data_IF_453042631670
#
_entry.id   IF_453042631670
#
_cell.length_a   1.000
_cell.length_b   1.000
_cell.length_c   1.000
_cell.angle_alpha   90.00
_cell.angle_beta   90.00
_cell.angle_gamma   90.00
#
_symmetry.space_group_name_H-M   'P 1'
#
loop_
_entity.id
_entity.type
_entity.pdbx_description
1 polymer ?
#
# COMPACT_ATOMS: atom_id res chain seq x y z
N UNK A 1 35.09 34.28 27.05
CA UNK A 1 35.08 35.25 25.55
C UNK A 1 36.15 33.85 24.57
N UNK A 2 35.42 33.30 23.87
CA UNK A 2 35.70 32.68 22.75
C UNK A 2 35.10 33.04 21.27
N UNK A 3 35.55 34.21 20.93
CA UNK A 3 35.12 34.85 19.76
C UNK A 3 35.68 34.23 18.44
N UNK A 4 34.73 33.20 17.50
CA UNK A 4 35.57 33.02 16.67
C UNK A 4 35.87 31.90 16.01
N UNK A 5 35.21 30.70 17.12
CA UNK A 5 35.86 29.00 17.15
C UNK A 5 34.62 28.95 15.66
N UNK A 6 33.51 28.75 16.03
CA UNK A 6 32.40 28.70 15.28
C UNK A 6 31.64 29.66 14.70
N UNK A 7 31.32 29.74 13.04
CA UNK A 7 30.60 31.05 12.68
C UNK A 7 28.60 30.73 13.14
N UNK A 8 28.38 29.57 13.53
CA UNK A 8 27.21 30.02 14.45
C UNK A 8 27.13 28.88 15.20
N UNK A 9 25.71 29.05 16.22
CA UNK A 9 25.39 26.90 17.06
C UNK A 9 25.43 26.23 15.97
N UNK A 10 25.01 26.09 14.88
CA UNK A 10 24.83 24.81 13.78
C UNK A 10 25.99 24.58 13.92
N UNK A 11 27.17 24.98 13.60
CA UNK A 11 28.49 25.12 13.13
C UNK A 11 28.94 24.08 14.39
N UNK A 12 28.81 24.90 15.31
CA UNK A 12 28.98 24.27 16.61
C UNK A 12 29.14 22.61 17.11
N UNK A 13 27.40 22.40 16.83
CA UNK A 13 26.36 21.46 16.81
C UNK A 13 26.94 20.97 15.96
N UNK A 14 27.52 20.35 14.47
CA UNK A 14 27.91 20.30 13.17
C UNK A 14 29.35 19.27 13.52
N UNK A 15 30.18 20.22 14.42
CA UNK A 15 31.41 19.71 14.87
C UNK A 15 31.63 19.10 15.71
N UNK A 16 30.76 18.49 16.79
CA UNK A 16 30.18 18.07 17.81
C UNK A 16 29.19 16.40 17.56
N UNK A 17 28.84 16.33 16.27
CA UNK A 17 28.43 15.20 15.92
C UNK A 17 29.63 14.62 14.73
N UNK A 18 29.87 15.56 13.78
CA UNK A 18 31.49 15.16 13.40
C UNK A 18 32.79 14.40 14.45
N UNK A 19 32.81 15.18 15.54
CA UNK A 19 33.92 14.65 16.22
C UNK A 19 33.17 13.29 17.46
N UNK A 20 31.89 12.85 16.99
CA UNK A 20 31.58 12.10 17.93
C UNK A 20 31.51 10.48 17.16
N UNK A 21 30.89 11.04 15.56
CA UNK A 21 31.06 9.70 14.54
C UNK A 21 32.28 9.22 14.79
N UNK A 22 33.79 10.16 14.30
CA UNK A 22 34.72 9.79 14.29
C UNK A 22 35.60 9.52 15.24
N UNK A 23 34.78 9.21 16.39
CA UNK A 23 35.87 8.74 17.92
C UNK A 23 35.21 7.77 18.40
N UNK A 24 34.43 6.17 17.77
CA UNK A 24 33.35 5.24 18.28
C UNK A 24 34.42 4.72 18.80
N UNK A 25 35.81 4.56 19.04
CA UNK A 25 36.75 4.11 20.23
C UNK A 25 37.40 4.58 20.96
N UNK A 26 36.53 5.22 22.59
CA UNK A 26 37.21 5.74 23.24
C UNK A 26 38.14 5.32 24.07
N UNK A 27 39.24 5.20 23.81
CA UNK A 27 40.17 5.06 25.18
C UNK A 27 39.71 6.34 26.14
N UNK A 28 39.64 6.48 27.24
CA UNK A 28 39.53 7.62 28.18
C UNK A 28 40.53 8.34 28.23
N UNK A 29 40.63 9.86 26.98
CA UNK A 29 41.50 10.19 27.13
C UNK A 29 40.69 11.39 28.14
N UNK A 30 41.65 11.68 29.38
CA UNK A 30 41.40 12.70 30.34
C UNK A 30 41.71 14.25 29.36
N UNK A 31 40.56 14.79 29.34
CA UNK A 31 40.41 15.92 28.79
C UNK A 31 40.71 17.30 29.84
N UNK A 32 41.67 17.98 29.78
CA UNK A 32 41.81 18.65 30.94
C UNK A 32 40.77 19.45 31.19
N UNK A 33 39.99 19.51 32.19
CA UNK A 33 38.84 20.76 32.18
C UNK A 33 39.68 22.12 32.85
N UNK A 34 39.13 23.33 32.60
CA UNK A 34 39.31 24.55 33.27
C UNK A 34 38.97 24.35 34.46
N UNK A 35 39.24 25.66 35.41
CA UNK A 35 38.36 25.70 36.77
C UNK A 35 36.86 26.47 35.96
N UNK A 36 37.24 27.31 35.18
CA UNK A 36 36.04 28.04 35.11
C UNK A 36 34.55 26.73 34.33
N UNK A 37 35.27 26.15 33.43
CA UNK A 37 34.22 24.97 33.31
C UNK A 37 34.30 24.17 34.00
N UNK A 38 34.99 23.53 34.96
CA UNK A 38 34.39 23.01 36.05
C UNK A 38 33.29 23.68 37.38
N UNK A 39 33.44 24.94 37.20
CA UNK A 39 32.74 26.07 38.15
C UNK A 39 31.00 25.45 37.60
N UNK A 40 30.84 26.02 36.00
CA UNK A 40 29.81 25.89 35.32
C UNK A 40 29.42 24.29 35.72
N UNK A 41 30.38 23.16 35.34
CA UNK A 41 29.52 21.59 35.30
C UNK A 41 29.09 21.83 36.92
N UNK A 42 29.67 22.52 38.12
CA UNK A 42 29.19 22.19 39.53
C UNK A 42 27.83 22.77 39.24
N UNK A 43 27.56 24.04 38.93
CA UNK A 43 26.63 24.76 38.67
C UNK A 43 25.31 23.94 38.57
N UNK A 44 25.13 23.28 37.12
CA UNK A 44 24.45 22.26 36.30
C UNK A 44 24.19 21.10 37.29
N UNK A 45 24.85 20.55 37.75
CA UNK A 45 24.89 19.42 39.16
C UNK A 45 24.07 19.91 40.33
N UNK A 46 24.52 21.42 40.77
CA UNK A 46 23.57 21.62 41.93
C UNK A 46 22.14 21.87 41.33
N UNK A 47 22.24 22.64 40.30
CA UNK A 47 21.09 22.53 39.53
C UNK A 47 19.93 21.30 39.18
N UNK A 48 21.02 20.18 38.68
CA UNK A 48 20.02 19.02 38.31
C UNK A 48 19.36 18.37 39.92
N UNK A 49 20.87 18.18 40.96
CA UNK A 49 20.65 17.72 42.28
C UNK A 49 19.04 18.38 42.96
N UNK A 50 18.96 19.80 42.65
CA UNK A 50 18.32 20.36 43.68
C UNK A 50 16.55 20.17 42.26
N UNK A 51 16.55 19.86 41.13
CA UNK A 51 15.54 19.36 40.23
C UNK A 51 15.08 17.78 41.05
N UNK A 52 16.02 17.08 41.28
CA UNK A 52 15.68 15.46 42.10
C UNK A 52 15.34 15.72 43.43
N UNK A 53 15.77 16.73 43.89
CA UNK A 53 15.55 17.03 45.70
C UNK A 53 13.76 16.95 45.43
N UNK A 54 13.33 17.91 44.26
CA UNK A 54 11.87 18.26 44.27
C UNK A 54 11.23 17.61 44.12
N UNK A 55 11.71 17.00 42.69
CA UNK A 55 10.90 15.77 42.05
C UNK A 55 10.42 14.50 43.48
N UNK A 56 11.73 14.30 44.00
CA UNK A 56 11.27 12.86 44.96
C UNK A 56 10.26 13.83 46.51
N UNK A 57 10.62 14.95 46.52
CA UNK A 57 9.66 15.77 47.36
C UNK A 57 7.87 15.95 47.33
N UNK A 58 7.46 16.04 45.90
CA UNK A 58 6.57 15.75 45.45
C UNK A 58 6.19 14.46 45.03
N UNK A 59 6.83 13.19 44.54
CA UNK A 59 6.58 12.31 44.79
C UNK A 59 6.63 12.16 43.07
N UNK A 60 7.10 12.76 42.34
CA UNK A 60 6.95 13.36 41.26
C UNK A 60 8.24 12.25 40.04
N UNK A 61 7.94 11.10 39.34
CA UNK A 61 8.79 10.71 38.78
C UNK A 61 9.45 11.48 37.44
N UNK A 62 11.11 11.96 37.53
CA UNK A 62 11.90 12.79 36.97
C UNK A 62 11.56 12.71 35.84
N UNK A 63 11.66 11.34 35.09
CA UNK A 63 11.06 11.55 33.49
C UNK A 63 10.21 11.84 33.30
N UNK A 64 9.03 12.07 33.73
CA UNK A 64 7.43 12.59 33.47
C UNK A 64 8.27 13.84 33.68
N UNK A 65 8.52 14.96 34.02
CA UNK A 65 9.17 16.38 34.46
C UNK A 65 9.56 16.96 33.10
N UNK A 66 8.42 17.57 32.14
CA UNK A 66 8.44 17.33 30.47
C UNK A 66 9.10 18.97 30.36
N UNK A 67 8.48 19.64 31.18
CA UNK A 67 9.43 21.04 31.74
C UNK A 67 9.61 21.66 32.67
N UNK A 68 10.00 22.64 33.36
CA UNK A 68 10.12 23.60 34.45
C UNK A 68 10.79 24.70 33.98
N UNK A 69 10.68 25.77 35.29
CA UNK A 69 10.90 26.97 34.99
C UNK A 69 12.14 26.71 36.10
N UNK A 70 13.40 27.34 35.64
CA UNK A 70 14.54 27.86 36.18
C UNK A 70 14.24 29.61 36.54
N UNK A 71 14.10 29.75 37.61
CA UNK A 71 14.20 30.76 38.60
C UNK A 71 15.42 31.55 39.33
N UNK A 72 16.14 32.57 38.70
CA UNK A 72 17.43 33.56 39.83
C UNK A 72 17.18 34.59 39.65
N UNK A 73 17.72 34.86 40.34
CA UNK A 73 17.78 36.93 40.77
C UNK A 73 17.75 37.69 39.51
N UNK A 74 17.85 37.34 38.63
CA UNK A 74 17.94 38.09 37.45
C UNK A 74 17.86 37.94 35.96
N UNK A 75 16.86 36.32 36.11
CA UNK A 75 16.15 35.87 35.17
C UNK A 75 15.39 34.94 35.53
N UNK A 76 14.17 34.66 34.16
CA UNK A 76 13.51 33.50 34.34
C UNK A 76 13.36 32.57 32.94
N UNK A 77 13.99 31.50 33.17
CA UNK A 77 14.33 30.81 31.95
C UNK A 77 13.54 28.95 32.06
N UNK A 78 12.41 29.20 31.31
CA UNK A 78 11.56 28.07 30.68
C UNK A 78 12.26 26.57 30.26
N UNK A 79 12.54 26.17 30.86
CA UNK A 79 13.44 25.09 30.09
C UNK A 79 12.79 23.55 29.98
N UNK A 80 12.91 23.21 28.44
CA UNK A 80 12.49 21.99 28.45
C UNK A 80 13.66 20.43 28.68
N UNK A 81 12.53 19.52 29.38
CA UNK A 81 13.44 18.43 29.32
C UNK A 81 13.91 17.76 27.98
N UNK A 82 15.19 17.48 27.83
CA UNK A 82 15.21 16.91 26.62
C UNK A 82 14.52 15.49 26.10
N UNK A 83 13.32 15.76 25.62
CA UNK A 83 12.95 14.32 24.58
C UNK A 83 14.30 13.35 24.63
N UNK A 84 13.60 12.15 24.93
CA UNK A 84 14.44 11.47 23.99
C UNK A 84 15.01 11.78 22.47
N UNK A 85 16.49 11.51 22.71
CA UNK A 85 17.36 11.83 21.10
C UNK A 85 16.13 11.37 19.91
N UNK A 86 15.80 11.94 19.25
CA UNK A 86 15.33 11.77 17.95
C UNK A 86 15.95 10.34 16.96
N UNK A 87 17.28 10.12 17.11
CA UNK A 87 17.66 8.93 16.85
C UNK A 87 17.46 7.41 17.59
N UNK A 88 17.63 7.94 18.93
CA UNK A 88 17.27 7.03 19.94
C UNK A 88 15.47 6.10 19.56
N UNK A 89 14.72 7.28 19.56
CA UNK A 89 13.34 7.14 19.46
C UNK A 89 13.13 6.43 18.09
N UNK A 90 14.05 6.66 17.21
CA UNK A 90 13.70 5.51 15.71
C UNK A 90 14.30 4.43 15.87
N UNK A 91 15.81 4.62 16.77
CA UNK A 91 15.92 3.08 17.06
C UNK A 91 14.78 1.92 17.74
N UNK A 92 14.00 2.39 18.84
CA UNK A 92 13.73 1.90 19.30
C UNK A 92 12.54 1.65 18.25
N UNK A 93 11.89 2.60 17.63
CA UNK A 93 10.56 2.22 16.88
C UNK A 93 11.18 1.13 15.83
N UNK A 94 12.31 1.49 15.24
CA UNK A 94 12.61 0.08 14.56
C UNK A 94 12.49 -1.17 15.17
N UNK A 95 12.89 -1.12 16.02
CA UNK A 95 13.24 -2.37 16.97
C UNK A 95 12.08 -2.73 17.55
N UNK A 96 11.21 -2.23 18.00
CA UNK A 96 9.66 -2.32 17.97
C UNK A 96 8.99 -2.90 16.55
N UNK A 97 8.94 -2.76 15.41
CA UNK A 97 8.41 -3.02 13.87
C UNK A 97 9.19 -4.10 13.85
N UNK A 98 10.30 -4.79 14.03
CA UNK A 98 11.09 -5.88 13.99
C UNK A 98 10.85 -6.82 14.82
N UNK A 99 10.70 -6.17 15.91
CA UNK A 99 9.79 -7.03 17.02
C UNK A 99 8.71 -8.05 16.52
N UNK A 100 7.66 -7.34 15.84
CA UNK A 100 6.08 -7.16 15.03
C UNK A 100 6.76 -7.58 13.75
N UNK A 101 7.24 -8.15 13.22
CA UNK A 101 7.30 -8.53 11.89
C UNK A 101 6.56 -9.81 12.02
N UNK A 102 5.91 -9.85 10.87
CA UNK A 102 4.78 -10.73 10.62
C UNK A 102 5.85 -11.67 9.91
N UNK A 103 5.97 -12.43 10.23
CA UNK A 103 6.65 -13.53 9.30
C UNK A 103 5.75 -14.85 8.38
N UNK A 104 5.74 -14.46 7.26
CA UNK A 104 4.92 -15.53 6.26
C UNK A 104 6.27 -16.28 6.35
N UNK A 105 5.54 -18.12 6.49
CA UNK A 105 6.57 -18.98 5.78
C UNK A 105 6.81 -18.86 4.59
N UNK A 106 7.93 -19.58 3.99
CA UNK A 106 7.98 -19.81 2.63
C UNK A 106 7.16 -20.96 2.68
N UNK A 107 6.10 -20.36 1.25
CA UNK A 107 5.33 -22.06 0.60
C UNK A 107 6.60 -22.36 -0.21
N UNK A 108 6.68 -23.76 -0.41
CA UNK A 108 6.92 -24.76 -1.21
C UNK A 108 6.31 -24.94 -2.31
N UNK A 109 6.31 -24.57 -3.56
CA UNK A 109 5.57 -25.10 -4.60
C UNK A 109 5.54 -26.01 -5.15
N UNK A 110 5.21 -27.09 -5.73
CA UNK A 110 5.44 -28.47 -6.85
C UNK A 110 5.54 -27.73 -7.71
N UNK A 111 6.90 -28.59 -8.55
CA UNK A 111 7.19 -28.15 -10.09
C UNK A 111 5.75 -28.74 -10.90
N UNK A 112 4.94 -28.36 -11.46
CA UNK A 112 4.23 -28.65 -12.50
C UNK A 112 4.84 -29.04 -14.19
N UNK A 113 4.08 -29.98 -14.51
CA UNK A 113 4.13 -29.41 -16.05
C UNK A 113 3.10 -28.86 -16.40
N UNK A 114 2.70 -28.56 -17.89
CA UNK A 114 2.18 -27.93 -19.06
C UNK A 114 1.62 -27.01 -17.82
N UNK A 115 2.29 -25.91 -17.25
CA UNK A 115 1.67 -24.74 -16.16
C UNK A 115 1.26 -24.00 -16.42
N UNK A 116 0.12 -23.17 -15.84
CA UNK A 116 -0.28 -21.74 -16.63
C UNK A 116 -0.19 -21.04 -15.03
N UNK A 117 -0.74 -19.74 -15.51
CA UNK A 117 -0.99 -18.52 -15.14
C UNK A 117 -2.33 -18.59 -14.62
N UNK A 118 -2.53 -18.22 -13.55
CA UNK A 118 -4.05 -17.57 -12.96
C UNK A 118 -4.10 -16.01 -13.24
N UNK A 119 -4.79 -15.31 -13.46
CA UNK A 119 -5.00 -13.72 -13.87
C UNK A 119 -6.13 -13.53 -12.83
N UNK A 120 -6.08 -12.76 -11.90
CA UNK A 120 -7.31 -12.51 -11.27
C UNK A 120 -7.17 -10.70 -10.82
N UNK A 121 -8.11 -10.52 -11.50
CA UNK A 121 -8.61 -9.25 -11.25
C UNK A 121 -10.26 -8.56 -10.38
N UNK A 122 -10.30 -8.55 -9.07
CA UNK A 122 -11.87 -8.10 -8.68
C UNK A 122 -11.71 -6.52 -9.39
N UNK A 123 -12.14 -6.41 -10.29
CA UNK A 123 -12.37 -4.76 -10.25
C UNK A 123 -13.76 -4.24 -9.98
N UNK A 124 -13.72 -2.79 -10.19
CA UNK A 124 -14.78 -2.09 -9.72
C UNK A 124 -16.08 -2.77 -8.58
N UNK A 125 -15.25 -2.99 -7.32
CA UNK A 125 -15.69 -3.35 -6.18
C UNK A 125 -16.53 -2.54 -5.44
N UNK A 126 -15.81 -1.04 -5.51
CA UNK A 126 -16.07 0.23 -4.90
C UNK A 126 -16.71 0.19 -3.22
N UNK A 127 -15.63 -0.60 -2.32
CA UNK A 127 -15.95 -0.80 -1.10
C UNK A 127 -15.87 1.35 -0.62
N UNK A 128 -17.05 0.63 0.03
CA UNK A 128 -18.22 2.73 0.53
C UNK A 128 -18.63 2.74 -0.52
N UNK A 129 -19.71 2.41 -1.45
CA UNK A 129 -20.25 2.68 -2.27
C UNK A 129 -21.83 1.95 -1.28
N UNK A 130 -22.82 3.53 -1.75
CA UNK A 130 -23.94 3.04 -1.14
C UNK A 130 -24.93 2.73 -2.04
N UNK A 131 -26.14 1.95 -2.68
CA UNK A 131 -27.49 2.20 -3.54
C UNK A 131 -28.14 1.11 -2.57
N UNK A 132 -29.74 1.98 -2.62
CA UNK A 132 -30.76 1.46 -2.14
C UNK A 132 -31.75 0.37 -3.05
N UNK A 133 -31.58 -0.55 -2.71
CA UNK A 133 -32.96 -1.43 -3.66
C UNK A 133 -34.04 -1.23 -4.01
N UNK A 134 -34.47 0.11 -3.30
CA UNK A 134 -35.72 1.05 -3.42
C UNK A 134 -35.66 1.91 -4.46
N UNK A 135 -34.61 2.33 -4.96
CA UNK A 135 -34.27 2.94 -6.04
C UNK A 135 -33.84 2.55 -7.53
N UNK A 136 -32.89 0.87 -6.82
CA UNK A 136 -32.09 0.76 -8.67
C UNK A 136 -32.81 -0.92 -8.91
N UNK A 137 -33.44 -1.33 -7.54
CA UNK A 137 -33.79 -2.42 -7.96
C UNK A 137 -32.34 -3.34 -7.55
N UNK A 138 -31.89 -2.67 -7.13
CA UNK A 138 -30.16 -3.86 -6.50
C UNK A 138 -29.74 -2.87 -5.28
N UNK A 139 -29.16 -4.01 -4.75
CA UNK A 139 -28.42 -3.41 -3.23
C UNK A 139 -26.84 -3.12 -3.30
N UNK A 140 -26.11 -2.18 -2.45
CA UNK A 140 -24.93 -1.92 -2.77
C UNK A 140 -24.67 -1.44 -1.33
N UNK A 141 -23.63 -2.32 -0.09
CA UNK A 141 -23.07 -2.34 0.64
C UNK A 141 -22.20 -2.30 0.97
N UNK A 142 -21.08 -2.49 1.62
CA UNK A 142 -19.83 -2.93 2.27
C UNK A 142 -20.01 -4.43 2.87
N UNK A 143 -21.02 -4.73 3.63
CA UNK A 143 -21.24 -6.06 4.22
C UNK A 143 -21.55 -6.79 2.61
N UNK A 144 -22.39 -6.21 2.01
CA UNK A 144 -22.48 -7.25 0.67
C UNK A 144 -21.55 -7.37 0.13
N UNK A 145 -20.49 -6.66 -0.86
CA UNK A 145 -19.60 -6.19 -1.39
C UNK A 145 -18.09 -7.27 -1.04
N UNK A 146 -18.06 -6.88 0.21
CA UNK A 146 -16.76 -8.00 0.64
C UNK A 146 -17.51 -9.35 0.79
N UNK A 147 -18.80 -9.61 1.02
CA UNK A 147 -19.47 -11.55 0.92
C UNK A 147 -18.66 -11.80 -0.68
N UNK A 148 -19.57 -11.00 -1.44
CA UNK A 148 -19.07 -11.50 -3.17
C UNK A 148 -17.98 -11.57 -3.50
N UNK A 149 -17.02 -10.71 -2.60
CA UNK A 149 -15.32 -10.79 -3.27
C UNK A 149 -14.84 -11.88 -2.76
N UNK A 150 -15.10 -11.85 -1.59
CA UNK A 150 -14.92 -13.34 -0.78
C UNK A 150 -15.16 -14.54 -1.45
N UNK A 151 -16.51 -14.80 -1.76
CA UNK A 151 -17.36 -15.99 -2.90
C UNK A 151 -16.92 -16.15 -4.23
N UNK A 152 -16.46 -14.93 -4.73
CA UNK A 152 -16.14 -15.27 -5.76
C UNK A 152 -14.69 -15.32 -5.97
N UNK A 153 -13.94 -15.20 -5.27
CA UNK A 153 -12.65 -15.53 -5.52
C UNK A 153 -12.36 -16.95 -4.75
N UNK A 154 -12.62 -17.72 -3.73
CA UNK A 154 -13.40 -19.29 -3.24
C UNK A 154 -13.85 -19.79 -4.74
N UNK A 155 -15.10 -18.98 -5.30
CA UNK A 155 -15.69 -19.58 -6.80
C UNK A 155 -14.43 -19.71 -7.93
N UNK A 156 -13.76 -18.61 -7.90
CA UNK A 156 -12.72 -18.76 -8.96
C UNK A 156 -11.74 -20.24 -8.68
N UNK A 157 -11.26 -19.93 -7.26
CA UNK A 157 -10.08 -20.84 -7.32
C UNK A 157 -11.01 -22.76 -7.04
N UNK A 158 -12.13 -22.85 -6.61
CA UNK A 158 -12.77 -24.26 -6.72
C UNK A 158 -13.02 -24.49 -8.18
N UNK A 159 -13.52 -23.26 -9.25
CA UNK A 159 -13.67 -23.46 -11.15
C UNK A 159 -12.03 -23.83 -11.59
N UNK A 160 -11.26 -22.93 -10.85
CA UNK A 160 -9.49 -23.46 -11.45
C UNK A 160 -9.39 -24.77 -11.34
N UNK A 161 -9.85 -25.61 -10.09
CA UNK A 161 -9.16 -26.79 -9.85
C UNK A 161 -8.88 -27.84 -11.43
N UNK A 162 -8.25 -28.14 -11.52
CA UNK A 162 -7.83 -29.01 -12.39
C UNK A 162 -6.24 -28.63 -13.60
N UNK A 163 -6.57 -27.20 -13.76
CA UNK A 163 -5.84 -26.71 -14.49
C UNK A 163 -4.20 -26.18 -13.45
N UNK A 164 -3.37 -26.80 -13.96
CA UNK A 164 -1.96 -26.67 -13.39
C UNK A 164 -1.09 -25.10 -13.14
N UNK A 165 -1.98 -24.57 -12.31
CA UNK A 165 -1.52 -23.17 -11.51
C UNK A 165 0.24 -23.00 -10.83
N UNK A 166 0.95 -22.66 -11.82
CA UNK A 166 1.84 -22.44 -11.02
C UNK A 166 2.65 -20.71 -10.58
N UNK A 167 1.88 -19.75 -11.34
CA UNK A 167 1.54 -18.79 -11.07
C UNK A 167 0.61 -18.01 -10.89
N UNK A 168 0.20 -16.84 -10.28
CA UNK A 168 -0.91 -15.92 -9.98
C UNK A 168 -0.28 -14.49 -9.80
N UNK A 169 -1.44 -13.64 -10.94
CA UNK A 169 -1.06 -12.65 -11.33
C UNK A 169 -2.12 -11.66 -10.59
N UNK A 170 -2.07 -11.33 -9.63
CA UNK A 170 -3.67 -10.71 -9.15
C UNK A 170 -3.32 -8.91 -9.36
N UNK A 171 -4.26 -8.71 -9.60
CA UNK A 171 -4.41 -7.23 -10.10
C UNK A 171 -5.35 -6.42 -8.71
N UNK A 172 -4.55 -5.50 -8.21
CA UNK A 172 -5.10 -4.78 -7.03
C UNK A 172 -5.30 -3.04 -7.64
N UNK A 173 -6.35 -2.55 -7.02
CA UNK A 173 -6.63 -1.38 -8.17
C UNK A 173 -8.22 -1.21 -8.50
N UNK A 174 -8.05 -0.94 -9.68
CA UNK A 174 -9.56 -0.39 -10.34
C UNK A 174 -10.73 -0.41 -9.56
N UNK A 175 -10.50 0.72 -9.30
CA UNK A 175 -12.03 1.21 -8.03
C UNK A 175 -12.57 0.45 -7.09
N UNK A 176 -11.22 0.12 -6.14
CA UNK A 176 -11.26 -0.90 -4.87
C UNK A 176 -12.25 -0.10 -4.22
N UNK A 177 -11.59 1.58 -4.00
CA UNK A 177 -12.43 2.26 -3.09
C UNK A 177 -13.75 3.17 -4.18
N UNK A 178 -14.61 3.13 -3.38
CA UNK A 178 -15.62 4.26 -3.88
C UNK A 178 -15.32 5.95 -4.23
N UNK A 179 -14.40 6.46 -3.27
CA UNK A 179 -14.19 7.69 -2.97
C UNK A 179 -12.95 7.85 -2.40
N UNK A 180 -12.14 9.34 -3.23
CA UNK A 180 -10.56 9.68 -2.98
C UNK A 180 -10.19 10.21 -1.75
N UNK A 181 -11.22 10.65 -1.17
CA UNK A 181 -10.78 12.31 -0.18
C UNK A 181 -12.25 12.28 0.82
N UNK A 182 -11.96 12.95 1.60
CA UNK A 182 -12.91 13.22 3.13
C UNK A 182 -13.94 13.87 2.50
N UNK A 183 -14.21 14.59 1.27
CA UNK A 183 -15.61 15.30 0.64
C UNK A 183 -16.70 14.00 0.08
N UNK A 184 -15.89 13.22 0.23
CA UNK A 184 -16.48 11.83 -0.51
C UNK A 184 -17.24 11.79 -2.03
N UNK A 185 -16.25 12.22 -2.89
CA UNK A 185 -16.18 12.25 -3.90
C UNK A 185 -14.63 11.47 -4.86
N UNK A 186 -15.38 11.12 -5.87
CA UNK A 186 -14.57 10.54 -7.04
C UNK A 186 -12.94 11.63 -6.61
N UNK A 187 -12.10 10.92 -7.92
CA UNK A 187 -10.47 12.01 -7.89
C UNK A 187 -10.40 12.89 -8.47
N UNK A 188 -11.82 13.29 -9.56
CA UNK A 188 -12.46 14.31 -10.16
C UNK A 188 -13.22 15.26 -9.64
N UNK A 189 -13.94 15.29 -8.22
CA UNK A 189 -14.92 15.64 -7.41
C UNK A 189 -16.36 15.23 -7.67
N UNK A 190 -16.41 14.09 -7.83
CA UNK A 190 -17.63 14.14 -8.52
C UNK A 190 -18.19 13.31 -6.67
N UNK A 191 -19.25 14.10 -6.63
CA UNK A 191 -20.08 13.12 -5.20
C UNK A 191 -20.47 11.86 -5.38
N UNK A 192 -20.52 11.35 -3.87
CA UNK A 192 -21.13 9.70 -3.98
C UNK A 192 -21.60 9.65 -2.73
N UNK A 193 -22.59 8.87 -3.09
CA UNK A 193 -23.49 8.19 -2.24
C UNK A 193 -22.82 7.12 -1.48
N UNK A 194 -22.38 7.45 0.08
CA UNK A 194 -21.28 6.39 0.69
C UNK A 194 -21.78 5.45 2.16
N UNK A 195 -21.79 4.29 2.01
CA UNK A 195 -21.21 3.54 2.92
C UNK A 195 -20.26 3.64 4.27
N UNK A 196 -20.30 4.27 5.37
CA UNK A 196 -19.36 4.07 6.43
C UNK A 196 -18.08 5.25 5.95
N UNK A 197 -17.63 5.81 6.81
CA UNK A 197 -16.66 6.70 6.68
C UNK A 197 -15.26 6.41 5.40
N UNK A 198 -14.67 6.98 5.12
CA UNK A 198 -13.46 7.05 3.85
C UNK A 198 -12.45 6.02 4.24
N UNK A 199 -12.29 6.33 5.96
CA UNK A 199 -11.14 5.63 6.98
C UNK A 199 -11.51 4.31 7.44
N UNK A 200 -12.45 4.34 7.53
CA UNK A 200 -13.15 2.41 8.01
C UNK A 200 -13.33 2.13 6.47
N UNK A 201 -13.52 2.63 5.36
CA UNK A 201 -13.68 1.79 3.97
C UNK A 201 -11.91 1.34 3.52
N UNK A 202 -10.97 2.33 3.34
CA UNK A 202 -10.27 1.92 3.58
C UNK A 202 -9.37 1.02 4.63
N UNK A 203 -9.54 0.58 5.68
CA UNK A 203 -8.88 -0.24 6.58
C UNK A 203 -10.03 -1.59 6.32
N UNK A 204 -10.92 -1.84 5.84
CA UNK A 204 -11.82 -2.63 5.34
C UNK A 204 -11.23 -2.91 4.14
N UNK A 205 -11.00 -1.94 3.24
CA UNK A 205 -10.32 -2.69 1.56
C UNK A 205 -8.79 -3.05 1.95
N UNK A 206 -8.09 -3.11 3.27
CA UNK A 206 -7.00 -3.66 3.29
C UNK A 206 -6.93 -4.90 3.88
N UNK A 207 -7.81 -4.98 4.63
CA UNK A 207 -8.17 -6.24 5.42
C UNK A 207 -8.70 -7.19 4.68
N UNK A 208 -9.60 -6.65 3.55
CA UNK A 208 -10.18 -7.80 2.59
C UNK A 208 -9.01 -7.99 1.59
N UNK A 209 -7.84 -7.16 1.53
CA UNK A 209 -7.41 -7.33 0.39
C UNK A 209 -5.93 -8.88 1.25
N UNK A 210 -5.06 -8.28 2.34
CA UNK A 210 -4.56 -9.30 2.95
C UNK A 210 -5.26 -10.70 3.09
N UNK A 211 -6.47 -10.76 3.61
CA UNK A 211 -7.30 -11.66 3.43
C UNK A 211 -6.99 -12.57 2.27
N UNK A 212 -7.57 -12.33 1.02
CA UNK A 212 -7.42 -12.57 -0.51
C UNK A 212 -6.02 -12.84 -0.43
N UNK A 213 -5.25 -12.27 -0.03
CA UNK A 213 -3.62 -12.59 -0.95
C UNK A 213 -3.18 -13.68 0.06
N UNK A 214 -3.51 -14.05 1.34
CA UNK A 214 -3.29 -14.71 2.31
C UNK A 214 -3.95 -16.36 1.64
N UNK A 215 -5.23 -16.17 1.15
CA UNK A 215 -5.58 -17.57 0.28
C UNK A 215 -5.13 -18.00 -1.05
N UNK A 216 -4.72 -16.76 -1.74
CA UNK A 216 -4.22 -17.32 -3.15
C UNK A 216 -3.04 -17.43 -3.08
N UNK A 217 -1.46 -17.03 -1.99
CA UNK A 217 -0.54 -17.57 -2.00
C UNK A 217 -0.63 -19.31 -1.49
N UNK A 218 -1.91 -19.63 -0.57
CA UNK A 218 -1.94 -21.26 -0.74
C UNK A 218 -1.67 -22.08 -1.39
N UNK A 219 -2.26 -21.41 -2.89
CA UNK A 219 -1.90 -22.39 -4.40
C UNK A 219 -0.35 -22.07 -4.81
N UNK A 220 -0.25 -20.60 -5.07
CA UNK A 220 1.19 -20.79 -6.14
C UNK A 220 1.26 -19.43 -5.48
N UNK A 221 2.81 -18.74 -6.11
CA UNK A 221 3.40 -17.78 -5.99
C UNK A 221 2.41 -16.94 -6.87
N UNK A 222 2.42 -15.20 -6.02
CA UNK A 222 1.88 -14.08 -6.74
C UNK A 222 2.60 -13.15 -7.19
N UNK A 223 2.12 -12.84 -8.21
CA UNK A 223 2.69 -11.00 -8.65
C UNK A 223 1.60 -10.16 -8.83
N UNK A 224 2.02 -9.13 -7.68
CA UNK A 224 0.91 -8.84 -7.16
C UNK A 224 1.24 -7.21 -8.06
N UNK A 225 0.27 -6.92 -9.38
CA UNK A 225 0.13 -5.75 -9.56
C UNK A 225 -0.84 -4.43 -9.12
N UNK A 226 -0.45 -3.30 -9.53
CA UNK A 226 -1.73 -2.06 -9.48
C UNK A 226 -1.77 -1.51 -10.25
N UNK A 227 -3.27 -1.11 -10.61
CA UNK A 227 -3.61 -0.24 -11.68
C UNK A 227 -4.32 1.17 -10.91
N UNK A 228 -4.57 1.96 -11.31
CA UNK A 228 -4.71 3.27 -10.92
C UNK A 228 -5.92 3.51 -11.54
N UNK A 229 -7.05 4.16 -10.59
CA UNK A 229 -8.62 4.42 -11.21
C UNK A 229 -8.63 5.27 -10.99
N UNK A 230 -10.00 6.27 -11.47
CA UNK A 230 -10.91 6.99 -11.63
C UNK A 230 -12.00 7.89 -10.23
N UNK A 231 -12.05 6.72 -9.00
CA UNK A 231 -12.34 6.55 -7.53
C UNK A 231 -11.64 6.71 -7.01
N UNK A 232 -10.49 6.26 -6.93
CA UNK A 232 -9.52 6.08 -5.78
C UNK A 232 -8.04 6.50 -6.19
N UNK A 233 -7.57 7.61 -7.30
CA UNK A 233 -6.38 7.18 -7.91
C UNK A 233 -5.58 7.49 -6.81
N UNK A 234 -5.69 8.45 -5.42
CA UNK A 234 -4.48 8.87 -4.57
C UNK A 234 -4.59 7.67 -3.54
N UNK A 235 -6.07 6.99 -2.75
CA UNK A 235 -6.25 5.99 -1.99
C UNK A 235 -6.30 4.52 -2.29
N UNK A 236 -6.32 3.86 -3.73
CA UNK A 236 -6.32 3.06 -4.15
C UNK A 236 -4.56 3.12 -4.33
N UNK A 237 -3.65 4.07 -4.58
CA UNK A 237 -2.41 4.04 -4.44
C UNK A 237 -1.64 3.61 -3.12
N UNK A 238 -1.96 4.72 -2.25
CA UNK A 238 -1.65 4.62 -0.51
C UNK A 238 -1.88 3.04 -0.19
N UNK A 239 -3.89 2.39 -0.81
CA UNK A 239 -3.58 0.70 -0.09
C UNK A 239 -2.61 -0.12 -0.69
N UNK A 240 -2.48 -0.04 -2.16
CA UNK A 240 -1.57 -0.72 -2.48
C UNK A 240 -0.16 -0.73 -2.10
N UNK A 241 0.46 0.67 -1.20
CA UNK A 241 1.47 0.33 -0.63
C UNK A 241 1.39 -0.03 0.93
N UNK A 242 -0.05 0.43 1.22
CA UNK A 242 0.19 -0.67 2.58
C UNK A 242 0.14 -2.00 2.46
N UNK A 243 -0.55 -2.51 1.53
CA UNK A 243 -0.48 -3.97 0.93
C UNK A 243 1.12 -4.55 0.59
N UNK A 244 1.61 -3.64 -0.07
CA UNK A 244 3.18 -4.41 -0.04
C UNK A 244 4.22 -3.71 1.00
N UNK A 245 3.91 -2.84 2.07
CA UNK A 245 4.57 -3.01 2.93
C UNK A 245 4.44 -3.90 4.37
N UNK A 246 2.66 -4.51 4.20
CA UNK A 246 2.44 -5.82 4.97
C UNK A 246 3.18 -7.03 4.14
N UNK A 247 3.03 -6.98 2.77
CA UNK A 247 4.06 -8.50 2.72
C UNK A 247 5.76 -7.99 2.09
N UNK A 248 6.24 -7.34 2.68
CA UNK A 248 7.39 -7.28 2.53
C UNK A 248 8.41 -7.84 2.60
N UNK A 249 8.35 -8.74 3.99
CA UNK A 249 9.13 -9.71 4.04
C UNK A 249 8.50 -10.99 3.19
N UNK A 250 7.43 -12.05 2.55
CA UNK A 250 6.90 -12.28 1.97
C UNK A 250 7.48 -12.92 0.55
N UNK A 251 8.34 -14.20 0.78
CA UNK A 251 9.06 -14.69 -0.13
C UNK A 251 8.18 -14.95 -1.69
N UNK A 252 7.21 -15.31 -1.44
CA UNK A 252 6.53 -15.58 -2.27
C UNK A 252 5.64 -14.62 -3.24
N UNK A 253 5.53 -13.61 -2.91
CA UNK A 253 4.82 -12.56 -3.40
C UNK A 253 5.78 -11.35 -3.90
N UNK A 254 5.97 -10.86 -5.35
CA UNK A 254 6.23 -9.93 -5.56
C UNK A 254 5.48 -8.74 -5.94
N UNK A 255 6.09 -7.61 -6.09
CA UNK A 255 5.28 -6.40 -6.39
C UNK A 255 5.40 -5.55 -7.53
N UNK A 256 4.50 -4.84 -8.17
CA UNK A 256 4.26 -4.02 -9.13
C UNK A 256 3.40 -2.97 -9.21
N UNK A 257 3.81 -1.81 -7.65
CA UNK A 257 2.78 -0.78 -7.74
C UNK A 257 3.43 0.67 -7.81
N UNK A 258 3.82 0.47 -8.51
CA UNK A 258 3.90 2.39 -9.18
C UNK A 258 2.71 2.84 -9.65
N UNK A 259 2.90 4.05 -9.78
CA UNK A 259 1.63 4.79 -10.38
C UNK A 259 1.20 4.96 -11.77
N UNK A 260 2.14 4.11 -12.62
CA UNK A 260 2.05 3.80 -14.33
C UNK A 260 0.39 3.43 -14.57
N UNK A 261 -0.42 4.13 -15.46
CA UNK A 261 -1.46 4.07 -15.61
C UNK A 261 -1.55 2.18 -16.15
N UNK A 262 -0.65 1.86 -16.99
CA UNK A 262 -0.59 0.69 -17.38
C UNK A 262 0.46 -0.14 -17.12
N UNK A 263 0.33 -1.30 -16.96
CA UNK A 263 1.51 -2.30 -16.87
C UNK A 263 1.44 -3.85 -17.37
N UNK A 264 2.53 -4.34 -17.35
CA UNK A 264 3.01 -5.38 -18.66
C UNK A 264 4.00 -6.18 -17.33
N UNK A 265 2.87 -7.77 -17.70
CA UNK A 265 3.53 -8.92 -17.63
C UNK A 265 4.08 -9.72 -18.26
N UNK A 266 5.18 -10.60 -18.44
CA UNK A 266 5.36 -11.59 -19.00
C UNK A 266 5.52 -12.89 -18.59
N UNK A 267 4.54 -14.18 -19.07
CA UNK A 267 4.39 -15.08 -18.48
C UNK A 267 4.95 -15.86 -20.04
N UNK A 268 5.54 -16.55 -19.71
CA UNK A 268 6.32 -17.60 -21.18
C UNK A 268 5.96 -17.25 -22.25
N UNK A 269 5.39 -17.62 -23.67
CA UNK A 269 4.84 -16.68 -24.63
C UNK A 269 3.79 -15.34 -24.74
N UNK A 270 3.43 -15.67 -23.32
CA UNK A 270 2.18 -14.30 -23.16
C UNK A 270 3.04 -12.96 -22.40
N UNK A 271 2.45 -12.12 -23.46
CA UNK A 271 2.15 -10.77 -22.48
C UNK A 271 1.00 -10.40 -22.25
N UNK A 272 1.05 -9.51 -21.00
CA UNK A 272 -0.36 -9.37 -20.48
C UNK A 272 -0.37 -7.94 -20.25
N UNK A 273 -1.05 -7.40 -20.16
CA UNK A 273 -1.16 -5.34 -20.13
C UNK A 273 -2.40 -5.83 -19.49
N UNK A 274 -1.91 -4.61 -18.38
CA UNK A 274 -3.25 -4.18 -17.05
C UNK A 274 -3.81 -2.81 -17.43
N UNK A 275 -4.65 -2.31 -17.01
CA UNK A 275 -5.07 -0.65 -17.38
C UNK A 275 -6.08 -0.82 -16.54
N UNK A 276 -6.82 0.85 -16.35
CA UNK A 276 -8.38 0.42 -15.78
C UNK A 276 -9.32 0.57 -16.91
N UNK A 277 -8.98 1.38 -17.89
CA UNK A 277 -9.26 1.60 -18.81
C UNK A 277 -10.54 2.71 -19.15
N UNK A 278 -10.26 4.01 -17.95
CA UNK A 278 -10.87 5.22 -17.94
C UNK A 278 -10.19 6.05 -18.94
N UNK A 279 -9.00 5.60 -19.32
CA UNK A 279 -7.84 6.51 -20.12
C UNK A 279 -7.83 6.69 -21.45
N UNK A 280 -6.52 6.34 -21.98
CA UNK A 280 -6.52 5.77 -23.49
C UNK A 280 -7.33 4.84 -24.10
N UNK A 281 -7.48 4.81 -25.51
CA UNK A 281 -8.83 4.17 -26.16
C UNK A 281 -8.24 2.73 -26.15
N UNK A 282 -9.40 2.09 -26.09
CA UNK A 282 -9.10 0.52 -26.54
C UNK A 282 -8.32 0.16 -27.85
N UNK A 283 -8.04 1.06 -28.89
CA UNK A 283 -7.87 1.35 -30.21
C UNK A 283 -6.12 0.87 -30.16
N UNK A 284 -5.79 1.92 -29.19
CA UNK A 284 -4.56 2.83 -28.84
C UNK A 284 -3.71 1.63 -27.88
N UNK A 285 -4.17 0.57 -27.33
CA UNK A 285 -3.80 0.00 -26.43
C UNK A 285 -2.42 -0.83 -26.71
N UNK A 286 -2.78 -1.62 -28.13
CA UNK A 286 -1.67 -2.53 -28.79
C UNK A 286 -0.69 -1.30 -29.26
N UNK A 287 -0.83 -0.50 -29.75
CA UNK A 287 0.57 -0.09 -30.18
C UNK A 287 0.77 0.63 -28.89
N UNK A 288 0.43 1.25 -27.60
CA UNK A 288 0.95 1.30 -26.46
C UNK A 288 1.95 0.69 -26.20
N UNK A 289 1.09 -0.75 -25.93
CA UNK A 289 1.45 -2.09 -25.43
C UNK A 289 2.87 -2.33 -26.53
N UNK A 290 2.99 -2.31 -27.57
CA UNK A 290 3.95 -2.54 -28.57
C UNK A 290 5.78 -1.47 -27.92
N UNK A 291 5.18 -0.62 -27.63
CA UNK A 291 5.97 0.25 -27.38
C UNK A 291 6.36 0.69 -25.64
N UNK A 292 5.47 0.60 -24.88
CA UNK A 292 6.29 0.65 -23.44
C UNK A 292 6.59 -1.08 -22.88
N UNK A 293 6.16 -1.86 -23.20
CA UNK A 293 7.04 -3.19 -23.61
C UNK A 293 7.56 -4.16 -24.67
N UNK A 294 8.51 -3.26 -25.38
CA UNK A 294 9.08 -3.69 -26.56
C UNK A 294 9.80 -4.55 -26.15
N UNK A 295 10.50 -4.99 -25.44
CA UNK A 295 11.38 -6.14 -25.11
C UNK A 295 10.16 -7.35 -24.88
N UNK A 296 9.20 -7.11 -24.07
CA UNK A 296 8.47 -8.57 -23.83
C UNK A 296 7.48 -8.38 -25.26
N UNK A 297 7.47 -7.68 -25.75
CA UNK A 297 6.87 -7.44 -27.16
C UNK A 297 7.22 -8.41 -28.46
N UNK A 298 8.71 -8.44 -28.57
CA UNK A 298 9.63 -8.68 -29.19
C UNK A 298 9.88 -10.56 -28.98
N UNK A 299 9.64 -10.94 -27.86
CA UNK A 299 9.45 -12.40 -27.47
C UNK A 299 7.99 -12.96 -27.01
N UNK A 300 6.75 -12.42 -27.41
CA UNK A 300 5.90 -12.95 -27.09
C UNK A 300 5.40 -12.94 -28.24
N UNK A 301 4.84 -14.01 -27.95
CA UNK A 301 3.44 -14.56 -29.48
C UNK A 301 1.71 -14.49 -29.11
N UNK A 302 1.27 -14.51 -27.63
CA UNK A 302 -0.28 -14.05 -27.47
C UNK A 302 0.03 -12.81 -26.62
N UNK A 303 -0.61 -12.18 -26.75
CA UNK A 303 -0.61 -10.62 -26.31
C UNK A 303 -2.12 -9.87 -26.04
N UNK A 304 -2.25 -10.10 -24.19
CA UNK A 304 -3.96 -9.59 -23.80
C UNK A 304 -3.44 -8.17 -23.61
N UNK A 305 -4.48 -7.07 -23.16
CA UNK A 305 -5.01 -6.20 -22.34
C UNK A 305 -5.91 -6.40 -21.27
N UNK A 306 -6.01 -6.33 -20.28
CA UNK A 306 -7.39 -6.57 -19.87
C UNK A 306 -7.98 -4.94 -19.19
N UNK A 307 -8.51 -4.88 -19.29
CA UNK A 307 -9.22 -3.78 -18.32
C UNK A 307 -10.60 -4.08 -18.06
N UNK A 308 -11.08 -2.48 -17.31
CA UNK A 308 -12.31 -2.76 -16.37
C UNK A 308 -12.70 -1.44 -16.66
N UNK A 309 -13.67 -0.23 -15.41
CA UNK A 309 -14.65 0.91 -15.52
C UNK A 309 -15.46 0.40 -16.34
N UNK A 310 -16.12 -0.24 -17.46
CA UNK A 310 -17.15 -0.36 -18.11
C UNK A 310 -18.07 -1.13 -17.20
N UNK A 311 -17.56 -1.93 -16.41
CA UNK A 311 -18.13 -2.83 -15.64
C UNK A 311 -19.18 -4.17 -16.31
N UNK A 312 -18.51 -4.01 -17.24
CA UNK A 312 -19.21 -5.54 -18.83
C UNK A 312 -18.55 -6.53 -19.46
N UNK A 313 -18.65 -7.74 -19.38
CA UNK A 313 -17.93 -8.19 -20.68
C UNK A 313 -17.90 -7.43 -21.77
N UNK A 314 -16.91 -7.43 -22.29
CA UNK A 314 -16.17 -6.85 -23.79
C UNK A 314 -15.15 -8.15 -24.30
N UNK A 315 -14.95 -8.26 -25.29
CA UNK A 315 -13.47 -8.78 -25.83
C UNK A 315 -13.76 -8.28 -27.19
N UNK A 316 -12.51 -7.82 -27.96
CA UNK A 316 -12.11 -7.35 -29.39
C UNK A 316 -10.81 -7.82 -29.47
N UNK A 317 -10.79 -8.51 -30.78
CA UNK A 317 -8.72 -8.58 -31.46
C UNK A 317 -8.68 -6.99 -31.79
N UNK A 318 -7.52 -6.37 -31.68
CA UNK A 318 -7.19 -5.31 -32.27
C UNK A 318 -5.29 -5.60 -33.04
N UNK A 319 -5.54 -6.27 -34.07
CA UNK A 319 -4.73 -6.99 -34.28
C UNK A 319 -4.18 -8.38 -34.02
N UNK A 320 -3.01 -8.18 -33.49
CA UNK A 320 -2.09 -9.28 -32.53
C UNK A 320 -2.63 -9.06 -30.96
N UNK A 321 -3.62 -8.28 -30.48
CA UNK A 321 -3.74 -8.17 -29.10
C UNK A 321 -4.80 -8.11 -29.21
N UNK A 322 -5.32 -8.68 -28.15
CA UNK A 322 -6.67 -9.15 -27.49
C UNK A 322 -7.21 -7.88 -26.33
N UNK A 323 -7.79 -7.06 -26.70
CA UNK A 323 -8.67 -6.53 -25.17
C UNK A 323 -9.61 -7.15 -24.88
N UNK A 324 -9.86 -7.19 -23.48
CA UNK A 324 -10.57 -8.08 -22.60
C UNK A 324 -11.10 -7.24 -21.32
N UNK A 325 -12.67 -6.73 -21.33
CA UNK A 325 -12.76 -6.48 -19.60
C UNK A 325 -13.39 -7.74 -19.15
N UNK A 326 -13.37 -6.97 -17.81
CA UNK A 326 -13.59 -8.15 -16.85
C UNK A 326 -15.50 -7.46 -16.64
N UNK A 327 -16.01 -8.03 -15.99
CA UNK A 327 -17.19 -7.46 -14.95
C UNK A 327 -17.17 -7.09 -13.78
N UNK A 328 -17.88 -6.23 -12.85
CA UNK A 328 -18.12 -5.85 -11.70
C UNK A 328 -18.82 -6.67 -10.75
N UNK A 329 -17.94 -7.16 -9.46
CA UNK A 329 -19.22 -7.53 -8.61
C UNK A 329 -20.30 -6.37 -7.96
N UNK A 330 -19.95 -5.24 -8.06
CA UNK A 330 -20.16 -4.11 -7.69
C UNK A 330 -22.41 -3.95 -8.06
N UNK A 331 -23.12 -3.52 -7.26
CA UNK A 331 -24.55 -3.62 -7.25
C UNK A 331 -24.63 -1.98 -7.78
N UNK A 332 -25.60 -1.84 -8.68
CA UNK A 332 -25.97 -0.78 -9.57
C UNK A 332 -26.70 0.74 -8.71
N UNK A 333 -25.81 1.65 -9.05
CA UNK A 333 -26.43 2.90 -7.89
C UNK A 333 -27.23 3.81 -9.19
N UNK A 334 -27.69 4.82 -8.78
CA UNK A 334 -29.24 5.61 -9.31
C UNK A 334 -27.74 6.13 -11.04
N UNK A 335 -26.92 6.32 -10.74
CA UNK A 335 -26.24 6.71 -11.98
C UNK A 335 -26.49 5.92 -12.95
N UNK A 336 -26.06 4.52 -12.31
CA UNK A 336 -25.91 3.49 -13.68
C UNK A 336 -27.50 3.18 -14.07
N UNK A 337 -28.04 3.15 -12.98
CA UNK A 337 -29.58 3.16 -13.11
C UNK A 337 -30.21 4.29 -14.35
N UNK A 338 -30.10 5.28 -14.28
CA UNK A 338 -30.52 6.32 -15.05
C UNK A 338 -30.19 6.38 -16.28
N UNK A 339 -28.62 5.99 -16.44
CA UNK A 339 -28.00 5.96 -17.82
C UNK A 339 -28.30 4.21 -18.12
N UNK A 340 -28.91 3.60 -17.62
CA UNK A 340 -29.14 2.15 -18.67
C UNK A 340 -28.11 1.27 -18.59
N UNK A 341 -27.31 1.21 -17.38
CA UNK A 341 -25.99 0.44 -17.30
C UNK A 341 -26.32 -0.27 -16.23
N UNK A 342 -27.21 -1.28 -15.89
CA UNK A 342 -27.85 -1.84 -15.34
C UNK A 342 -27.86 -3.64 -16.02
N UNK A 343 -28.31 -4.33 -15.11
CA UNK A 343 -28.49 -4.98 -15.82
C UNK A 343 -27.04 -6.39 -16.40
N UNK A 344 -25.91 -5.78 -16.74
CA UNK A 344 -24.82 -6.76 -16.35
C UNK A 344 -24.80 -7.93 -15.61
N UNK A 345 -24.20 -9.21 -15.74
CA UNK A 345 -24.57 -10.11 -14.23
C UNK A 345 -23.23 -9.82 -13.54
N UNK A 346 -23.37 -9.43 -12.36
CA UNK A 346 -21.91 -9.60 -11.35
C UNK A 346 -21.65 -10.41 -10.94
N UNK A 347 -19.60 -10.45 -11.24
CA UNK A 347 -19.59 -11.28 -11.20
C UNK A 347 -18.05 -11.05 -10.34
N UNK A 348 -17.18 -11.95 -9.89
CA UNK A 348 -15.92 -12.01 -9.77
C UNK A 348 -15.71 -12.87 -11.30
N UNK A 349 -14.31 -12.46 -12.38
CA UNK A 349 -13.65 -13.44 -12.82
C UNK A 349 -11.94 -13.73 -12.85
N UNK A 350 -11.48 -14.67 -13.86
CA UNK A 350 -10.24 -15.08 -13.89
C UNK A 350 -10.50 -15.44 -15.34
N UNK A 351 -9.04 -15.10 -15.92
CA UNK A 351 -8.08 -15.67 -16.68
C UNK A 351 -6.89 -16.67 -16.83
N UNK A 352 -7.28 -17.98 -17.56
CA UNK A 352 -6.06 -18.76 -17.42
C UNK A 352 -5.11 -18.90 -18.77
N UNK A 353 -3.97 -19.13 -18.63
CA UNK A 353 -3.02 -18.25 -19.59
C UNK A 353 -1.95 -20.08 -19.39
N UNK A 354 -2.49 -21.11 -20.53
CA UNK A 354 -1.28 -21.45 -20.73
C UNK A 354 0.36 -21.02 -20.68
N UNK A 355 1.13 -21.35 -20.51
CA UNK A 355 2.58 -20.83 -21.06
C UNK A 355 2.91 -20.98 -22.51
N UNK A 356 2.56 -21.66 -22.96
CA UNK A 356 3.04 -21.43 -24.21
C UNK A 356 1.79 -21.05 -25.49
N UNK A 357 0.57 -21.79 -25.04
CA UNK A 357 -0.45 -21.48 -26.14
C UNK A 357 -1.31 -20.82 -25.68
N UNK A 358 -1.44 -19.44 -25.22
CA UNK A 358 -2.08 -18.33 -25.07
C UNK A 358 -3.19 -18.35 -24.12
N UNK A 359 -4.04 -17.76 -23.67
CA UNK A 359 -5.32 -17.61 -23.23
C UNK A 359 -6.00 -19.04 -22.96
N UNK A 360 -6.30 -20.08 -22.21
CA UNK A 360 -6.68 -21.38 -22.52
C UNK A 360 -8.38 -21.39 -21.62
N UNK A 361 -9.00 -20.02 -20.66
CA UNK A 361 -10.01 -20.26 -20.31
C UNK A 361 -10.31 -18.99 -19.63
N UNK A 362 -11.68 -18.54 -19.49
CA UNK A 362 -12.00 -17.28 -18.98
C UNK A 362 -13.23 -18.05 -17.73
N UNK A 363 -12.98 -18.12 -16.43
CA UNK A 363 -13.33 -18.34 -15.73
C UNK A 363 -14.44 -17.50 -14.61
N UNK A 364 -15.61 -17.51 -14.43
CA UNK A 364 -16.46 -16.30 -13.96
C UNK A 364 -17.35 -16.87 -12.68
N UNK A 365 -17.49 -16.41 -11.73
CA UNK A 365 -18.43 -16.51 -10.48
C UNK A 365 -19.10 -15.63 -10.17
N UNK A 366 -20.68 -15.74 -11.03
CA UNK A 366 -21.69 -14.69 -11.00
C UNK A 366 -22.19 -15.10 -9.41
N UNK A 367 -22.74 -14.01 -9.19
CA UNK A 367 -23.62 -13.32 -7.80
C UNK A 367 -25.18 -13.30 -8.14
#
# INVERSE_FOLDING_TARGET
>A
KYPNIFKSTESARQSVRDYLRDNETLETKTIPVTLDELAIINEYRDKHDALLKECEEKGIPKDEVKHYWFKSEHFSLFVGNKTKPFDLFEKELFAYIDKKKIQYPVVKYPKLKDANLLVINPADIHIGKLASEFETNDAHNNDLIIKRVKDGILGILEKSKGFNIDKILFVIGNDILHVDNTKRTTTSGTPQDTDGMWFDNFLLAQKLYIEVIEMLMQIAPIHIQFDSSNHDYTNGFFLAQTINAWFRNCKNITFNVGIQHRKYFQYGSNLIGTTHGDGAKETDLPLLMAQEASEHWHTSKHRYVYISHIHHKKAKDYGSVCVESFRSPSGTDSWHHRNGYQHAPKAIEAFIHHKEQGQIARITNIF
#
